data_IF_674249938848
#
_entry.id   IF_674249938848
#
_cell.length_a   1.000
_cell.length_b   1.000
_cell.length_c   1.000
_cell.angle_alpha   90.00
_cell.angle_beta   90.00
_cell.angle_gamma   90.00
#
_symmetry.space_group_name_H-M   'P 1'
#
loop_
_entity.id
_entity.type
_entity.pdbx_description
1 polymer ?
#
# COMPACT_ATOMS: atom_id res chain seq x y z
N UNK A 1 -17.28 36.06 3.90
CA UNK A 1 -17.58 34.64 4.35
C UNK A 1 -16.64 34.01 4.85
N UNK A 2 -16.80 33.22 6.44
CA UNK A 2 -16.46 32.70 7.15
C UNK A 2 -16.27 31.15 6.81
N UNK A 3 -15.05 30.83 5.90
CA UNK A 3 -15.07 29.41 5.12
C UNK A 3 -14.74 28.22 6.05
N UNK A 4 -16.34 27.64 6.31
CA UNK A 4 -16.68 26.92 6.84
C UNK A 4 -15.77 25.59 6.62
N UNK A 5 -15.66 24.62 7.32
CA UNK A 5 -15.45 23.18 7.01
C UNK A 5 -16.68 22.29 6.38
N UNK A 6 -16.21 22.04 5.69
CA UNK A 6 -17.16 20.67 4.45
C UNK A 6 -17.79 19.97 5.35
N UNK A 7 -19.08 19.64 5.21
CA UNK A 7 -19.57 18.01 6.38
C UNK A 7 -19.25 16.89 5.03
N UNK A 8 -18.20 16.71 5.01
CA UNK A 8 -18.16 15.58 3.69
C UNK A 8 -19.16 13.91 3.89
N UNK A 9 -19.65 14.25 4.80
CA UNK A 9 -20.65 12.96 5.15
C UNK A 9 -22.15 13.32 4.61
N UNK A 10 -22.41 14.47 4.26
CA UNK A 10 -23.58 14.80 3.83
C UNK A 10 -23.73 15.02 2.11
N UNK A 11 -22.04 14.62 1.35
CA UNK A 11 -22.04 14.99 0.42
C UNK A 11 -21.92 13.51 -0.63
N UNK A 12 -22.82 13.55 -1.44
CA UNK A 12 -22.40 12.56 -2.94
C UNK A 12 -21.14 11.88 -3.15
N UNK A 13 -21.15 11.04 -3.99
CA UNK A 13 -19.83 10.57 -4.53
C UNK A 13 -19.41 11.85 -5.27
N UNK A 14 -20.19 12.22 -6.60
CA UNK A 14 -20.49 13.54 -7.50
C UNK A 14 -19.49 14.68 -6.59
N UNK A 15 -20.53 14.95 -5.57
CA UNK A 15 -20.24 16.15 -5.39
C UNK A 15 -18.88 16.25 -4.50
N UNK A 16 -18.46 15.15 -3.50
CA UNK A 16 -17.04 15.32 -3.54
C UNK A 16 -16.19 14.96 -4.62
N UNK A 17 -16.46 14.31 -5.96
CA UNK A 17 -15.24 14.40 -6.89
C UNK A 17 -15.13 15.55 -7.44
N UNK A 18 -15.92 16.79 -7.37
CA UNK A 18 -15.98 17.97 -7.82
C UNK A 18 -15.08 18.95 -7.31
N UNK A 19 -15.02 18.79 -6.16
CA UNK A 19 -14.02 19.43 -4.63
C UNK A 19 -12.48 19.22 -5.44
N UNK A 20 -12.06 20.22 -5.53
CA UNK A 20 -10.41 20.64 -4.91
C UNK A 20 -9.92 19.85 -3.71
N UNK A 21 -8.90 19.42 -3.53
CA UNK A 21 -8.21 18.70 -2.83
C UNK A 21 -7.92 19.44 -1.43
N UNK A 22 -7.29 20.85 -1.57
CA UNK A 22 -7.22 21.81 -0.90
C UNK A 22 -8.46 22.40 -0.42
N UNK A 23 -9.92 22.12 -0.99
CA UNK A 23 -10.91 22.90 0.05
C UNK A 23 -11.71 21.80 0.66
N UNK A 24 -11.12 20.74 1.09
CA UNK A 24 -11.57 19.43 1.90
C UNK A 24 -11.12 20.06 2.77
N UNK A 25 -10.37 21.16 3.45
CA UNK A 25 -9.98 21.20 4.99
C UNK A 25 -9.66 20.17 5.68
N UNK A 26 -8.93 19.28 5.31
CA UNK A 26 -8.49 18.36 6.45
C UNK A 26 -7.62 18.52 7.62
N UNK A 27 -7.61 17.55 8.12
CA UNK A 27 -6.41 18.20 9.48
C UNK A 27 -5.94 16.78 10.22
N UNK A 28 -5.20 16.28 10.95
CA UNK A 28 -4.41 15.17 11.52
C UNK A 28 -5.29 15.55 12.73
N UNK A 29 -5.27 16.50 13.55
CA UNK A 29 -5.81 16.66 14.94
C UNK A 29 -7.33 16.05 15.04
N UNK A 30 -7.39 15.24 16.14
CA UNK A 30 -9.03 14.85 16.40
C UNK A 30 -9.18 13.60 15.64
N UNK A 31 -8.33 12.88 14.74
CA UNK A 31 -8.44 11.88 13.92
C UNK A 31 -8.10 10.36 14.37
N UNK A 32 -8.75 9.68 13.72
CA UNK A 32 -7.50 8.06 14.18
C UNK A 32 -6.49 8.20 13.98
N UNK A 33 -6.17 8.77 13.01
CA UNK A 33 -5.02 9.46 12.33
C UNK A 33 -3.92 10.15 13.54
N UNK A 34 -4.51 10.94 14.07
CA UNK A 34 -3.39 11.53 15.21
C UNK A 34 -2.51 10.47 16.08
N UNK A 35 -3.89 9.61 16.46
CA UNK A 35 -3.76 8.12 17.69
C UNK A 35 -2.49 7.58 16.88
N UNK A 36 -2.42 7.07 15.95
CA UNK A 36 -1.53 6.51 14.94
C UNK A 36 -0.46 6.47 14.76
N UNK A 37 0.08 8.17 14.60
CA UNK A 37 1.06 9.09 14.47
C UNK A 37 1.76 9.42 15.83
N UNK A 38 0.92 9.40 16.98
CA UNK A 38 1.21 9.16 18.42
C UNK A 38 1.64 7.60 19.06
N UNK A 39 1.16 6.70 18.24
CA UNK A 39 1.88 5.47 18.57
C UNK A 39 3.01 5.38 18.27
N UNK A 40 3.32 5.84 16.70
CA UNK A 40 4.80 5.64 16.25
C UNK A 40 5.46 6.87 17.10
N UNK A 41 5.14 7.62 17.68
CA UNK A 41 5.89 8.67 18.13
C UNK A 41 6.49 7.80 19.72
N UNK A 42 5.35 7.38 20.33
CA UNK A 42 5.59 6.66 21.43
C UNK A 42 6.45 5.17 20.69
N UNK A 43 6.10 4.54 20.21
CA UNK A 43 7.17 3.61 19.91
C UNK A 43 8.94 3.86 19.44
N UNK A 44 8.97 4.90 19.07
CA UNK A 44 10.54 5.77 18.89
C UNK A 44 11.00 5.84 20.27
N UNK A 45 10.55 6.73 21.28
CA UNK A 45 10.86 6.98 22.26
C UNK A 45 10.80 5.65 23.09
N UNK A 46 10.08 4.65 23.20
CA UNK A 46 10.83 3.70 23.52
C UNK A 46 12.19 2.90 23.55
N UNK A 47 12.60 3.51 22.10
CA UNK A 47 13.50 2.66 21.82
C UNK A 47 14.52 3.92 21.99
N UNK A 48 14.81 4.57 22.61
CA UNK A 48 15.47 5.76 23.21
C UNK A 48 15.51 7.17 22.31
N UNK A 49 15.02 6.80 20.94
CA UNK A 49 14.97 7.98 19.80
C UNK A 49 14.10 8.93 20.36
N UNK A 50 14.46 10.40 20.31
CA UNK A 50 14.14 11.61 20.23
C UNK A 50 13.35 12.53 18.75
N UNK A 51 13.85 11.49 17.92
CA UNK A 51 13.39 11.52 17.42
C UNK A 51 12.05 11.34 16.56
N UNK A 52 11.01 12.49 16.35
CA UNK A 52 9.75 12.58 16.16
C UNK A 52 9.76 12.96 14.51
N UNK A 53 9.17 12.27 13.38
CA UNK A 53 8.53 12.67 12.42
C UNK A 53 8.13 13.68 11.98
N UNK A 54 7.70 14.92 11.35
CA UNK A 54 6.54 15.65 11.50
C UNK A 54 6.07 14.75 10.10
N UNK A 55 4.83 14.88 10.27
CA UNK A 55 3.46 14.67 9.79
C UNK A 55 2.73 15.61 8.85
N UNK A 56 2.63 15.42 7.61
CA UNK A 56 1.38 16.57 6.90
C UNK A 56 0.72 15.43 6.11
N UNK A 57 -0.62 15.82 5.46
CA UNK A 57 -1.41 15.08 4.70
C UNK A 57 -0.86 16.01 2.93
N UNK A 58 -1.03 14.84 2.41
CA UNK A 58 -0.29 14.86 0.84
C UNK A 58 -1.78 13.96 -0.21
N UNK A 59 -1.35 13.86 -0.85
CA UNK A 59 -1.88 12.40 -2.03
C UNK A 59 -1.37 11.50 -2.15
N UNK A 60 0.09 10.84 -1.49
CA UNK A 60 0.38 9.78 -1.18
C UNK A 60 1.19 9.54 0.64
N UNK A 61 1.89 8.48 0.29
CA UNK A 61 2.60 8.21 1.17
C UNK A 61 4.09 8.23 0.90
N UNK A 62 5.12 8.82 1.59
CA UNK A 62 6.52 9.42 1.02
C UNK A 62 7.28 10.39 2.40
N UNK A 63 8.48 9.68 2.15
CA UNK A 63 9.08 10.59 2.81
C UNK A 63 10.22 11.06 1.90
N UNK A 64 10.03 12.33 1.91
CA UNK A 64 11.18 12.78 0.90
C UNK A 64 12.70 13.00 1.28
N UNK A 65 13.21 13.12 0.27
CA UNK A 65 14.74 13.19 0.57
C UNK A 65 15.46 14.71 1.53
N UNK A 66 16.42 14.55 2.50
CA UNK A 66 16.35 15.69 2.92
C UNK A 66 15.44 16.14 4.12
N UNK A 67 14.06 15.41 4.27
CA UNK A 67 13.33 15.99 4.66
C UNK A 67 12.96 14.97 6.03
N UNK A 68 12.98 15.22 7.28
CA UNK A 68 13.01 14.07 8.58
C UNK A 68 11.31 14.43 8.88
N UNK A 69 10.33 13.57 7.83
CA UNK A 69 8.69 14.17 8.12
C UNK A 69 8.47 12.88 7.31
N UNK A 70 7.01 12.39 6.96
CA UNK A 70 5.93 11.83 6.62
C UNK A 70 5.14 12.45 5.82
N UNK A 71 5.16 12.27 4.62
CA UNK A 71 3.87 12.81 3.66
C UNK A 71 2.63 11.63 3.78
N UNK A 72 1.07 11.45 4.24
CA UNK A 72 0.08 10.83 4.49
C UNK A 72 -0.98 11.10 3.39
N UNK A 73 -1.09 10.04 2.68
CA UNK A 73 -2.17 10.32 2.10
C UNK A 73 -3.89 10.81 2.62
N UNK A 74 -4.66 11.69 1.68
CA UNK A 74 -5.02 12.71 2.37
C UNK A 74 -6.65 12.15 3.24
N UNK A 75 -6.92 10.70 1.94
CA UNK A 75 -8.11 10.24 2.13
C UNK A 75 -8.18 9.36 3.65
N UNK A 76 -6.94 9.01 4.67
CA UNK A 76 -6.75 8.50 5.70
C UNK A 76 -6.95 9.55 6.76
N UNK A 77 -7.73 11.07 6.57
CA UNK A 77 -7.77 12.00 7.50
C UNK A 77 -9.15 11.71 8.07
N UNK A 78 -10.71 11.01 6.90
CA UNK A 78 -11.36 11.22 7.08
C UNK A 78 -12.36 9.96 6.02
N UNK A 79 -13.12 8.97 7.34
CA UNK A 79 -13.95 7.77 6.72
C UNK A 79 -14.56 7.97 5.78
N UNK A 80 -15.28 9.14 5.28
CA UNK A 80 -15.97 9.48 3.89
C UNK A 80 -14.88 8.99 2.51
N UNK A 81 -13.68 9.98 3.08
CA UNK A 81 -12.83 9.92 1.82
C UNK A 81 -12.37 8.17 1.70
N UNK A 82 -12.25 7.47 3.02
CA UNK A 82 -11.78 6.12 2.57
C UNK A 82 -12.43 5.57 1.79
N UNK A 83 -14.06 5.67 1.98
CA UNK A 83 -15.16 5.36 1.25
C UNK A 83 -15.14 5.16 -0.59
N UNK A 84 -14.60 6.78 -0.87
CA UNK A 84 -14.29 7.45 -1.94
C UNK A 84 -12.90 6.67 -2.80
N UNK A 85 -11.99 6.17 -1.94
CA UNK A 85 -10.54 5.75 -1.84
C UNK A 85 -10.82 4.23 -2.73
N UNK A 86 -11.55 3.67 -1.74
CA UNK A 86 -12.00 2.31 -1.74
C UNK A 86 -13.07 1.83 -3.10
N UNK A 87 -13.54 3.07 -3.56
CA UNK A 87 -14.69 2.76 -4.54
C UNK A 87 -13.94 3.21 -5.84
N UNK A 88 -12.85 4.53 -5.83
CA UNK A 88 -12.22 4.52 -6.90
C UNK A 88 -11.23 3.80 -7.50
N UNK A 89 -10.44 3.08 -6.39
CA UNK A 89 -9.29 2.51 -6.19
C UNK A 89 -9.09 0.86 -5.92
N UNK A 90 -10.25 0.52 -5.47
CA UNK A 90 -10.76 -1.27 -4.90
C UNK A 90 -10.06 -1.24 -3.67
N UNK A 91 -8.62 -0.04 -3.38
CA UNK A 91 -8.38 -0.40 -1.96
C UNK A 91 -8.07 0.91 -1.02
N UNK A 92 -7.53 0.68 0.36
CA UNK A 92 -7.89 2.13 0.81
C UNK A 92 -6.23 1.56 1.78
N UNK A 93 -5.36 2.06 1.24
CA UNK A 93 -3.66 1.74 1.46
C UNK A 93 -3.57 2.48 3.33
N UNK A 94 -3.12 1.74 4.03
CA UNK A 94 -2.86 2.39 5.39
C UNK A 94 -4.83 2.60 6.03
N UNK A 95 -5.63 1.77 5.36
CA UNK A 95 -7.17 1.92 5.90
C UNK A 95 -7.31 1.04 7.23
N UNK A 96 -6.16 0.67 7.65
CA UNK A 96 -6.54 -0.43 8.91
C UNK A 96 -5.39 -0.17 9.42
N UNK A 97 -5.84 -0.06 11.01
CA UNK A 97 -4.49 -0.01 11.91
C UNK A 97 -3.34 -0.34 11.81
N UNK A 98 -3.39 -1.46 11.79
CA UNK A 98 -2.13 -2.45 11.52
C UNK A 98 -1.43 -2.21 10.22
N UNK A 99 -2.47 -2.16 8.96
CA UNK A 99 -1.33 -1.31 7.80
C UNK A 99 -1.11 -0.19 7.79
N UNK A 100 -1.84 0.87 8.57
CA UNK A 100 -1.37 2.51 8.63
C UNK A 100 0.12 2.13 9.56
N UNK A 101 -0.13 1.23 10.74
CA UNK A 101 1.41 0.79 11.46
C UNK A 101 2.33 0.25 10.76
N UNK A 102 2.54 -0.57 9.47
CA UNK A 102 2.78 -1.08 9.09
C UNK A 102 3.69 0.21 8.39
N UNK A 103 3.03 1.02 7.15
CA UNK A 103 3.19 1.97 6.09
C UNK A 103 4.13 3.00 7.24
N UNK A 104 3.46 3.36 8.40
CA UNK A 104 4.13 4.49 9.26
C UNK A 104 5.35 4.40 9.78
N UNK A 105 5.78 2.87 9.90
CA UNK A 105 7.00 2.70 10.57
C UNK A 105 8.05 2.89 9.34
N UNK A 106 7.80 2.03 8.07
CA UNK A 106 8.70 2.36 6.94
C UNK A 106 8.81 3.56 6.70
N UNK A 107 7.75 4.37 6.78
CA UNK A 107 8.17 5.83 6.20
C UNK A 107 9.05 6.39 7.58
N UNK A 108 9.15 6.37 8.56
CA UNK A 108 9.87 6.59 9.82
C UNK A 108 11.27 6.22 10.07
N UNK A 109 11.85 5.17 8.65
CA UNK A 109 12.86 4.78 8.51
C UNK A 109 13.50 5.77 7.68
N UNK A 110 12.65 6.07 6.41
CA UNK A 110 13.09 6.87 5.22
C UNK A 110 13.51 8.09 6.35
N UNK A 111 12.56 9.20 6.83
CA UNK A 111 12.63 10.37 7.88
C UNK A 111 13.50 9.89 8.49
N UNK A 112 14.02 9.07 9.58
CA UNK A 112 15.27 8.99 10.57
C UNK A 112 16.22 8.74 10.09
N UNK A 113 16.42 8.12 8.39
CA UNK A 113 17.70 8.49 8.12
C UNK A 113 18.30 9.50 7.22
N UNK A 114 16.85 9.99 6.62
CA UNK A 114 17.35 11.68 5.94
C UNK A 114 17.78 12.72 7.41
N UNK A 115 17.00 12.33 9.03
CA UNK A 115 17.50 13.14 9.65
C UNK A 115 18.82 12.80 10.51
N UNK A 116 19.62 11.74 10.16
CA UNK A 116 20.80 11.10 10.94
C UNK A 116 21.98 11.56 9.61
N UNK A 117 21.48 11.70 8.56
CA UNK A 117 22.02 11.06 7.31
C UNK A 117 22.37 9.60 7.18
N UNK A 118 22.02 8.92 7.73
CA UNK A 118 22.47 7.40 7.77
C UNK A 118 23.03 6.56 6.56
N UNK A 119 22.45 7.08 5.41
CA UNK A 119 22.75 6.05 4.06
C UNK A 119 24.30 6.94 3.06
N UNK A 120 24.41 8.22 4.20
CA UNK A 120 25.51 8.37 3.92
C UNK A 120 26.79 7.40 4.20
N UNK A 121 27.05 6.95 5.53
CA UNK A 121 27.97 6.31 5.76
C UNK A 121 28.60 4.89 4.94
N UNK A 122 29.75 4.76 4.85
CA UNK A 122 30.34 3.25 4.56
C UNK A 122 29.86 2.10 4.70
N UNK A 123 29.15 1.93 5.98
CA UNK A 123 28.94 0.96 6.37
C UNK A 123 27.12 0.21 5.70
N UNK A 124 26.47 1.28 5.63
CA UNK A 124 25.25 1.35 4.95
C UNK A 124 25.27 1.01 3.40
N UNK A 125 26.41 1.11 2.54
CA UNK A 125 26.47 1.06 1.70
C UNK A 125 26.84 -0.30 1.65
N UNK A 126 27.54 -1.36 2.27
CA UNK A 126 28.05 -2.71 2.58
C UNK A 126 26.99 -3.16 3.00
N UNK A 127 25.70 -3.05 3.58
CA UNK A 127 24.61 -3.99 4.58
C UNK A 127 23.23 -3.72 3.33
N UNK A 128 23.32 -2.93 2.97
CA UNK A 128 22.13 -2.64 2.36
C UNK A 128 22.27 -2.17 0.22
N UNK A 129 23.31 -1.79 0.49
CA UNK A 129 23.62 -1.62 -1.32
C UNK A 129 23.88 0.16 -1.39
N UNK A 130 23.93 0.90 -2.58
CA UNK A 130 24.50 2.05 -2.97
C UNK A 130 22.88 2.81 -2.84
N UNK A 131 22.44 3.73 -2.15
CA UNK A 131 21.60 4.43 -2.16
C UNK A 131 21.17 5.56 -3.33
N UNK A 132 22.37 5.92 -4.00
CA UNK A 132 22.11 6.37 -5.60
C UNK A 132 21.68 5.64 -6.81
N UNK A 133 21.39 4.57 -6.35
CA UNK A 133 21.05 3.70 -7.50
C UNK A 133 19.53 4.62 -7.87
N UNK A 134 19.51 4.42 -8.92
CA UNK A 134 18.29 4.51 -9.94
C UNK A 134 16.90 4.04 -8.92
N UNK A 135 15.91 4.56 -8.88
CA UNK A 135 15.11 3.63 -8.60
C UNK A 135 14.75 2.57 -10.03
N UNK A 136 14.50 1.58 -10.04
CA UNK A 136 14.50 0.32 -10.96
C UNK A 136 12.43 0.79 -11.18
N UNK A 137 12.30 0.93 -12.49
CA UNK A 137 10.70 1.59 -13.33
C UNK A 137 10.05 0.19 -12.64
N UNK A 138 10.92 -1.02 -12.94
CA UNK A 138 10.14 -2.61 -12.12
C UNK A 138 11.41 -2.88 -11.48
N UNK A 139 10.85 -3.87 -10.52
CA UNK A 139 11.67 -4.95 -9.39
C UNK A 139 11.03 -6.19 -9.74
N UNK A 140 12.22 -7.61 -9.58
CA UNK A 140 11.39 -9.03 -9.62
C UNK A 140 12.57 -9.56 -8.14
N UNK A 141 11.12 -9.46 -7.37
CA UNK A 141 11.72 -10.04 -5.94
C UNK A 141 12.01 -11.51 -6.20
N UNK A 142 12.92 -12.05 -5.47
CA UNK A 142 13.10 -13.29 -5.14
C UNK A 142 11.93 -13.75 -3.92
N UNK A 143 11.11 -14.08 -3.86
CA UNK A 143 9.87 -14.50 -3.34
C UNK A 143 10.95 -15.36 -1.60
N UNK A 144 11.88 -16.43 -2.15
CA UNK A 144 12.71 -17.39 -1.19
C UNK A 144 13.91 -16.49 -0.70
N UNK A 145 14.56 -15.76 -1.03
CA UNK A 145 15.01 -14.89 -0.19
C UNK A 145 14.99 -14.66 0.84
N UNK A 146 16.24 -15.06 1.77
CA UNK A 146 16.18 -14.70 3.37
C UNK A 146 17.40 -13.62 3.62
N UNK A 147 17.77 -13.07 2.90
CA UNK A 147 18.58 -12.05 2.81
C UNK A 147 18.06 -10.34 3.34
N UNK A 148 16.34 -10.66 2.87
CA UNK A 148 15.76 -9.40 3.32
C UNK A 148 14.69 -9.67 4.81
N UNK A 149 14.34 -8.69 5.28
CA UNK A 149 13.33 -8.75 5.83
C UNK A 149 11.69 -8.86 5.29
N UNK A 150 10.40 -8.85 5.94
CA UNK A 150 9.23 -9.38 5.56
C UNK A 150 8.42 -8.14 6.38
N UNK A 151 8.43 -7.33 5.32
CA UNK A 151 7.16 -6.00 6.80
C UNK A 151 5.81 -5.69 5.53
N UNK A 152 6.13 -4.71 4.73
CA UNK A 152 5.23 -4.99 3.76
C UNK A 152 4.98 -5.75 2.39
N UNK A 153 4.36 -5.48 2.01
CA UNK A 153 3.90 -6.61 1.06
C UNK A 153 4.99 -7.15 -0.24
N UNK A 154 4.85 -7.69 -1.62
CA UNK A 154 5.54 -8.13 -2.26
C UNK A 154 7.27 -7.95 -2.09
N UNK A 155 7.57 -8.24 -1.00
CA UNK A 155 8.88 -8.21 -0.63
C UNK A 155 9.88 -6.91 -0.95
N UNK A 156 8.79 -6.14 -0.70
CA UNK A 156 9.09 -4.39 -1.12
C UNK A 156 10.54 -4.33 -0.39
N UNK A 157 10.99 -4.45 0.67
CA UNK A 157 12.64 -4.34 1.24
C UNK A 157 13.38 -5.18 -0.37
N UNK A 158 13.26 -5.70 -1.63
CA UNK A 158 14.04 -5.91 -2.65
C UNK A 158 14.30 -4.77 -3.57
N UNK A 159 13.64 -3.95 -3.68
CA UNK A 159 13.33 -2.92 -4.56
C UNK A 159 14.18 -1.83 -5.01
N UNK A 160 14.67 -1.26 -3.71
CA UNK A 160 15.87 -0.44 -3.22
C UNK A 160 16.97 -0.10 -2.40
N UNK A 161 17.86 0.11 -2.42
CA UNK A 161 18.45 -0.05 -1.29
C UNK A 161 17.79 0.60 0.40
N UNK A 162 17.28 1.79 -0.45
CA UNK A 162 16.69 2.57 0.88
C UNK A 162 15.28 1.91 1.24
N UNK A 163 14.50 0.99 0.60
CA UNK A 163 13.25 0.41 1.31
C UNK A 163 13.77 -1.21 2.06
N UNK A 164 15.42 -1.47 1.64
CA UNK A 164 15.29 -2.57 2.48
C UNK A 164 16.19 -2.19 3.73
N UNK A 165 16.41 -0.79 3.57
CA UNK A 165 16.74 -0.56 5.22
C UNK A 165 15.28 0.27 5.90
N UNK A 166 14.37 1.01 5.31
CA UNK A 166 12.85 1.54 5.76
C UNK A 166 12.08 0.05 6.25
N UNK A 167 12.24 -0.85 5.39
CA UNK A 167 11.67 -2.14 5.58
C UNK A 167 12.15 -3.07 7.37
N UNK A 168 13.54 -2.98 6.97
CA UNK A 168 14.15 -3.76 7.81
C UNK A 168 14.15 -2.82 9.45
N UNK A 169 14.31 -1.52 9.45
CA UNK A 169 13.92 -0.23 10.57
C UNK A 169 12.60 -0.89 11.45
N UNK A 170 11.63 -0.75 10.34
CA UNK A 170 10.07 -1.42 10.78
C UNK A 170 10.02 -2.30 11.51
N UNK A 171 10.80 -3.74 11.10
CA UNK A 171 11.13 -4.75 11.53
C UNK A 171 11.81 -4.19 12.93
N UNK A 172 12.28 -3.68 13.14
CA UNK A 172 13.29 -3.74 14.38
C UNK A 172 12.75 -2.65 15.37
N UNK A 173 11.73 -2.06 14.87
CA UNK A 173 11.44 -0.56 15.57
C UNK A 173 9.46 -1.33 16.34
N UNK A 174 8.95 -1.87 15.56
CA UNK A 174 7.85 -2.64 16.07
C UNK A 174 7.53 -3.30 17.44
N UNK A 175 6.97 -3.02 18.17
CA UNK A 175 6.80 -3.77 19.71
C UNK A 175 6.70 -5.04 19.59
N UNK A 176 7.84 -5.83 20.26
CA UNK A 176 7.49 -7.20 20.22
C UNK A 176 7.60 -8.15 18.88
N UNK A 177 8.22 -7.44 17.92
CA UNK A 177 8.65 -8.10 16.97
C UNK A 177 9.23 -9.36 17.04
N UNK A 178 10.16 -9.54 18.03
CA UNK A 178 10.82 -10.90 18.39
C UNK A 178 11.93 -11.03 17.46
N UNK A 179 12.37 -10.09 16.47
CA UNK A 179 13.11 -10.03 15.01
C UNK A 179 14.43 -10.92 15.46
N UNK A 180 15.21 -11.34 16.49
CA UNK A 180 16.46 -11.74 16.71
C UNK A 180 15.89 -13.72 17.06
N UNK A 181 14.97 -13.97 17.53
CA UNK A 181 14.59 -15.27 16.89
C UNK A 181 14.07 -15.23 15.54
N UNK A 182 12.78 -14.40 14.91
CA UNK A 182 12.16 -14.73 14.24
C UNK A 182 13.51 -14.92 12.47
N UNK A 183 14.75 -14.09 12.64
CA UNK A 183 15.28 -14.05 11.66
C UNK A 183 16.47 -14.55 11.79
N UNK A 184 17.17 -15.32 13.18
CA UNK A 184 18.35 -16.06 13.56
C UNK A 184 18.92 -16.49 12.56
N UNK A 185 18.47 -17.55 11.53
CA UNK A 185 19.21 -18.34 10.55
C UNK A 185 19.17 -17.73 9.03
N UNK A 186 18.45 -16.26 9.43
CA UNK A 186 18.43 -15.58 8.05
C UNK A 186 19.81 -14.65 7.98
N UNK A 187 20.26 -14.29 6.49
CA UNK A 187 20.93 -12.93 6.25
C UNK A 187 21.12 -12.23 6.73
N UNK A 188 19.43 -11.78 6.64
CA UNK A 188 18.90 -10.19 6.76
C UNK A 188 18.96 -10.13 8.58
N UNK A 189 19.54 -10.63 9.53
CA UNK A 189 20.03 -10.76 10.57
C UNK A 189 20.96 -10.00 10.83
N UNK A 190 22.02 -10.02 9.89
CA UNK A 190 23.10 -8.82 9.77
C UNK A 190 22.39 -7.48 9.58
N UNK A 191 21.75 -7.38 8.62
CA UNK A 191 20.67 -5.89 8.35
C UNK A 191 20.18 -5.37 9.14
N UNK A 192 18.61 -6.11 10.09
CA UNK A 192 18.75 -5.74 11.76
C UNK A 192 19.83 -5.51 12.85
N UNK A 193 21.08 -6.35 13.03
CA UNK A 193 21.78 -5.84 13.58
C UNK A 193 23.06 -4.65 13.50
N UNK A 194 22.81 -4.33 12.51
CA UNK A 194 23.03 -2.92 11.29
C UNK A 194 22.37 -1.95 12.15
N UNK A 195 21.09 -1.84 11.84
CA UNK A 195 20.09 -1.02 12.36
C UNK A 195 19.93 -0.59 13.52
N UNK A 196 20.48 -2.00 14.61
CA UNK A 196 20.18 -1.72 16.01
C UNK A 196 21.62 -1.02 16.37
N UNK A 197 22.63 -1.00 15.90
CA UNK A 197 23.90 0.02 16.01
C UNK A 197 23.67 0.79 15.26
N UNK A 198 23.16 1.52 14.62
CA UNK A 198 22.63 3.20 14.00
C UNK A 198 21.99 3.62 15.05
N UNK A 199 21.01 3.09 15.22
CA UNK A 199 19.85 3.47 16.27
C UNK A 199 20.65 3.61 17.75
N UNK A 200 21.34 2.82 18.07
CA UNK A 200 22.86 2.96 19.34
C UNK A 200 23.11 4.03 19.22
N UNK A 201 23.97 4.67 17.93
CA UNK A 201 25.25 5.04 17.27
C UNK A 201 24.36 6.60 17.97
N UNK A 202 22.87 7.12 17.24
CA UNK A 202 22.31 8.27 17.76
C UNK A 202 21.26 8.47 18.95
N UNK A 203 21.88 7.69 19.55
CA UNK A 203 20.79 7.63 20.60
C UNK A 203 21.15 9.08 21.60
N UNK A 204 20.17 9.69 21.89
CA UNK A 204 20.39 10.90 22.69
C UNK A 204 21.11 12.47 21.69
N UNK A 205 21.30 11.60 20.30
CA UNK A 205 22.30 12.70 19.72
C UNK A 205 21.07 13.46 19.44
N UNK A 206 20.79 14.89 18.98
CA UNK A 206 20.01 15.73 18.09
C UNK A 206 20.39 15.48 16.40
N UNK A 207 19.19 15.08 15.82
CA UNK A 207 19.07 15.59 13.94
C UNK A 207 20.28 16.51 13.45
N UNK A 208 20.81 15.55 12.80
CA UNK A 208 21.64 16.90 11.64
C UNK A 208 20.65 17.32 10.65
N UNK A 209 20.06 16.93 10.17
CA UNK A 209 18.56 17.49 9.53
C UNK A 209 17.36 17.95 10.41
N UNK A 210 17.09 19.31 10.35
CA UNK A 210 15.81 19.86 10.94
C UNK A 210 14.76 20.12 10.21
N UNK A 211 14.82 20.19 8.99
CA UNK A 211 13.87 20.88 7.65
C UNK A 211 12.53 20.33 8.25
N UNK A 212 11.38 20.90 8.35
CA UNK A 212 10.10 21.02 8.16
C UNK A 212 9.09 21.40 7.25
N UNK A 213 10.07 21.41 5.86
CA UNK A 213 9.22 21.84 4.94
C UNK A 213 8.22 20.64 4.59
N UNK A 214 7.51 20.65 3.78
CA UNK A 214 5.96 20.01 3.55
C UNK A 214 5.76 19.85 1.91
N UNK A 215 6.14 18.72 1.40
CA UNK A 215 6.08 18.37 -0.03
C UNK A 215 5.15 18.40 -0.22
N UNK A 216 4.14 18.88 -1.53
CA UNK A 216 2.81 18.85 -1.81
C UNK A 216 1.73 18.77 -0.75
N UNK A 217 1.62 19.46 0.31
CA UNK A 217 1.07 19.78 1.29
C UNK A 217 -0.36 19.57 0.92
N UNK A 218 -1.58 19.21 1.46
CA UNK A 218 -2.75 18.33 1.18
C UNK A 218 -3.90 20.25 0.81
N UNK A 219 -3.25 21.76 1.58
CA UNK A 219 -3.35 22.66 1.12
C UNK A 219 -2.91 23.56 0.12
N UNK A 220 -1.79 22.87 -0.53
CA UNK A 220 -1.54 23.35 -1.87
C UNK A 220 -1.88 21.90 -3.32
N UNK A 221 -2.36 21.46 -2.24
CA UNK A 221 -3.11 20.52 -4.00
C UNK A 221 -4.61 20.95 -4.11
N UNK A 222 -4.94 21.25 -5.92
CA UNK A 222 -5.71 22.41 -6.61
C UNK A 222 -6.33 21.56 -7.23
N UNK A 223 -5.68 20.45 -7.81
CA UNK A 223 -6.35 19.51 -8.48
C UNK A 223 -7.94 18.68 -7.91
N UNK A 224 -9.23 18.72 -8.88
CA UNK A 224 -9.83 18.05 -8.21
C UNK A 224 -9.99 16.48 -7.52
N UNK A 225 -10.64 15.72 -6.98
CA UNK A 225 -10.89 14.55 -6.63
C UNK A 225 -11.21 13.80 -7.64
N UNK A 226 -11.65 13.86 -8.30
CA UNK A 226 -12.07 13.42 -9.80
C UNK A 226 -11.05 13.59 -11.17
N UNK A 227 -10.19 14.75 -10.92
CA UNK A 227 -8.86 14.12 -11.72
C UNK A 227 -7.77 13.61 -10.76
N UNK A 228 -7.79 13.80 -10.00
CA UNK A 228 -6.49 12.88 -8.41
C UNK A 228 -7.10 11.51 -8.98
N UNK A 229 -8.36 10.99 -8.93
CA UNK A 229 -8.47 9.66 -9.07
C UNK A 229 -8.50 9.10 -10.97
N UNK A 230 -8.58 9.92 -11.59
CA UNK A 230 -8.53 9.92 -13.18
C UNK A 230 -6.79 9.86 -13.42
N UNK A 231 -5.78 10.35 -13.19
CA UNK A 231 -4.94 10.45 -13.04
C UNK A 231 -4.46 9.26 -12.53
N UNK A 232 -4.60 8.58 -11.07
CA UNK A 232 -4.20 7.52 -10.41
C UNK A 232 -4.78 6.09 -11.11
N UNK A 233 -5.55 6.20 -11.61
CA UNK A 233 -5.98 5.24 -12.61
C UNK A 233 -5.73 5.08 -14.02
N UNK A 234 -5.38 6.09 -14.92
CA UNK A 234 -4.27 6.02 -15.71
C UNK A 234 -2.83 5.63 -15.46
N UNK A 235 -2.49 6.15 -14.00
CA UNK A 235 -0.75 5.55 -13.78
C UNK A 235 -0.92 4.21 -13.21
N UNK A 236 -1.63 3.29 -13.00
CA UNK A 236 -1.93 1.89 -12.65
C UNK A 236 -2.17 0.87 -13.19
N UNK A 237 -2.24 2.01 -14.51
CA UNK A 237 -3.63 0.85 -15.77
C UNK A 237 -4.82 0.33 -15.14
N UNK A 238 -5.53 1.11 -13.98
CA UNK A 238 -6.54 0.48 -14.24
C UNK A 238 -8.08 0.90 -15.09
N UNK A 239 -7.88 0.44 -16.19
CA UNK A 239 -8.50 0.62 -16.86
C UNK A 239 -10.17 -0.30 -16.81
N UNK A 240 -10.87 0.41 -15.48
CA UNK A 240 -11.75 0.11 -15.78
C UNK A 240 -12.66 0.82 -16.38
N UNK A 241 -14.16 0.48 -17.39
CA UNK A 241 -14.42 -1.01 -18.11
C UNK A 241 -14.51 -1.84 -19.26
N UNK A 242 -13.66 -2.59 -19.77
CA UNK A 242 -14.57 -2.90 -21.18
C UNK A 242 -13.51 -4.66 -21.58
N UNK A 243 -12.45 -5.20 -21.20
CA UNK A 243 -11.87 -6.11 -21.21
C UNK A 243 -12.33 -7.42 -20.36
N UNK A 244 -12.72 -7.35 -18.89
CA UNK A 244 -13.48 -8.22 -18.30
C UNK A 244 -15.12 -8.50 -18.43
N UNK A 245 -15.66 -7.92 -19.17
CA UNK A 245 -17.17 -8.48 -18.98
C UNK A 245 -17.40 -8.92 -20.02
N UNK A 246 -16.46 -8.89 -21.15
CA UNK A 246 -16.85 -10.33 -22.07
C UNK A 246 -16.19 -11.71 -21.80
N UNK A 247 -14.89 -11.77 -20.74
CA UNK A 247 -15.20 -13.03 -20.60
C UNK A 247 -15.54 -13.70 -19.40
N UNK A 248 -16.46 -12.52 -18.19
CA UNK A 248 -16.95 -12.76 -17.16
C UNK A 248 -18.22 -13.16 -17.77
N UNK A 249 -18.96 -12.35 -18.58
CA UNK A 249 -19.79 -13.13 -19.41
C UNK A 249 -20.07 -14.75 -20.63
N UNK A 250 -18.68 -14.82 -20.53
CA UNK A 250 -18.42 -16.50 -21.10
C UNK A 250 -18.43 -17.46 -19.86
N UNK A 251 -17.99 -16.90 -18.44
CA UNK A 251 -18.09 -17.79 -17.64
C UNK A 251 -19.06 -17.57 -16.79
N UNK A 252 -19.94 -16.97 -16.68
CA UNK A 252 -21.22 -16.59 -15.58
C UNK A 252 -22.60 -16.22 -16.90
N UNK A 253 -23.78 -16.54 -16.67
CA UNK A 253 -24.97 -15.88 -17.47
C UNK A 253 -25.64 -14.84 -16.85
N UNK A 254 -26.38 -13.69 -17.56
CA UNK A 254 -27.65 -12.77 -17.61
C UNK A 254 -28.53 -13.12 -17.80
N UNK A 255 -28.92 -14.45 -18.31
CA UNK A 255 -29.66 -15.03 -18.69
C UNK A 255 -31.11 -14.92 -17.84
N UNK A 256 -32.42 -14.92 -17.51
CA UNK A 256 -33.62 -14.84 -17.02
C UNK A 256 -34.00 -16.41 -16.36
N UNK A 257 -33.07 -17.12 -17.69
CA UNK A 257 -33.34 -18.01 -17.16
C UNK A 257 -32.50 -18.79 -15.50
N UNK A 258 -31.85 -18.34 -15.67
CA UNK A 258 -30.51 -18.59 -14.37
C UNK A 258 -30.66 -17.28 -12.99
N UNK A 259 -32.02 -16.67 -13.36
CA UNK A 259 -32.10 -15.43 -12.01
C UNK A 259 -31.88 -15.96 -10.71
N UNK A 260 -32.85 -17.60 -10.67
CA UNK A 260 -33.00 -18.10 -9.22
C UNK A 260 -31.29 -18.47 -9.00
N UNK A 261 -30.65 -18.62 -9.72
CA UNK A 261 -29.19 -19.54 -9.33
C UNK A 261 -28.56 -18.62 -8.57
N UNK A 262 -27.43 -19.19 -8.10
CA UNK A 262 -26.43 -18.51 -7.22
C UNK A 262 -25.54 -17.18 -8.21
N UNK A 263 -25.11 -16.29 -7.26
CA UNK A 263 -24.78 -15.42 -7.71
C UNK A 263 -23.17 -15.43 -7.93
N UNK A 264 -22.56 -14.96 -9.15
CA UNK A 264 -21.39 -15.27 -9.66
C UNK A 264 -20.16 -14.38 -8.40
N UNK A 265 -20.95 -13.55 -7.86
CA UNK A 265 -19.96 -13.11 -6.92
C UNK A 265 -19.92 -13.54 -5.74
N UNK A 266 -21.17 -14.23 -4.79
CA UNK A 266 -21.09 -15.65 -4.29
C UNK A 266 -20.19 -16.85 -4.68
N UNK A 267 -20.04 -17.12 -5.78
CA UNK A 267 -19.69 -18.11 -6.08
C UNK A 267 -18.23 -18.06 -5.94
N UNK A 268 -17.88 -16.90 -6.69
CA UNK A 268 -16.30 -16.54 -6.60
C UNK A 268 -15.81 -16.52 -5.15
N UNK A 269 -16.55 -15.68 -4.64
CA UNK A 269 -16.36 -15.57 -3.14
C UNK A 269 -16.15 -17.17 -2.15
N UNK A 270 -16.48 -18.05 -2.62
CA UNK A 270 -16.64 -19.40 -2.03
C UNK A 270 -15.60 -20.18 -2.49
N UNK A 271 -15.35 -19.92 -3.51
CA UNK A 271 -14.37 -20.40 -4.28
C UNK A 271 -12.92 -19.66 -4.29
N UNK A 272 -12.82 -18.42 -3.83
CA UNK A 272 -11.40 -17.68 -3.87
C UNK A 272 -10.31 -18.06 -2.85
N UNK A 273 -10.38 -18.65 -1.83
CA UNK A 273 -9.61 -19.16 -1.06
C UNK A 273 -8.62 -20.27 -1.84
N UNK A 274 -9.64 -21.50 -2.81
CA UNK A 274 -9.11 -22.43 -3.65
C UNK A 274 -8.27 -21.66 -4.42
N UNK A 275 -8.62 -20.91 -5.30
CA UNK A 275 -8.54 -20.24 -6.33
C UNK A 275 -7.09 -19.63 -6.32
N UNK A 276 -7.04 -18.93 -5.07
CA UNK A 276 -5.60 -18.13 -4.80
C UNK A 276 -4.41 -19.42 -4.36
N UNK A 277 -5.18 -20.43 -3.77
CA UNK A 277 -3.70 -21.82 -3.58
C UNK A 277 -3.58 -22.34 -4.80
N UNK A 278 -4.55 -22.07 -5.47
CA UNK A 278 -4.20 -23.50 -6.91
C UNK A 278 -3.37 -22.53 -7.81
N UNK A 279 -3.83 -21.29 -8.62
CA UNK A 279 -3.18 -20.10 -8.62
C UNK A 279 -1.78 -20.33 -8.41
N UNK A 280 -0.98 -19.87 -7.71
CA UNK A 280 -0.09 -19.48 -6.61
C UNK A 280 0.80 -20.46 -7.15
N UNK A 281 0.40 -21.77 -6.88
CA UNK A 281 1.39 -23.17 -7.09
C UNK A 281 1.72 -23.02 -8.32
N UNK A 282 0.87 -22.98 -9.60
CA UNK A 282 0.68 -23.10 -11.00
C UNK A 282 1.93 -21.80 -11.59
N UNK A 283 1.45 -20.56 -11.13
CA UNK A 283 2.54 -19.39 -11.44
C UNK A 283 3.38 -19.15 -10.72
N UNK A 284 3.73 -19.66 -9.54
CA UNK A 284 4.61 -19.01 -8.88
C UNK A 284 4.57 -17.69 -8.56
N UNK A 285 3.12 -17.38 -8.47
CA UNK A 285 2.60 -15.70 -8.42
C UNK A 285 2.04 -15.46 -6.87
N UNK A 286 2.11 -14.05 -5.91
CA UNK A 286 1.75 -13.82 -4.82
C UNK A 286 0.36 -13.94 -4.53
N UNK A 287 -0.02 -14.94 -3.58
CA UNK A 287 -1.29 -15.17 -3.44
C UNK A 287 -2.40 -13.29 -3.07
N UNK A 288 -1.69 -12.42 -3.12
CA UNK A 288 -2.32 -11.18 -2.66
C UNK A 288 -2.41 -10.68 -4.33
N UNK A 289 -1.80 -10.31 -5.08
CA UNK A 289 -1.91 -9.92 -6.60
C UNK A 289 -3.26 -10.99 -6.94
N UNK A 290 -2.95 -12.38 -6.78
CA UNK A 290 -4.19 -13.57 -7.44
C UNK A 290 -5.69 -13.07 -6.07
N UNK A 291 -5.26 -12.35 -5.25
CA UNK A 291 -6.59 -12.32 -4.33
C UNK A 291 -7.52 -10.96 -4.96
N UNK A 292 -6.23 -9.81 -5.30
CA UNK A 292 -6.77 -8.44 -5.96
C UNK A 292 -8.06 -8.61 -7.55
N UNK A 293 -6.85 -9.86 -8.50
CA UNK A 293 -8.00 -10.11 -9.48
C UNK A 293 -8.98 -11.45 -8.95
N UNK A 294 -9.11 -11.59 -7.99
CA UNK A 294 -10.44 -12.26 -8.04
C UNK A 294 -11.70 -11.30 -7.29
N UNK A 295 -10.79 -10.42 -6.46
CA UNK A 295 -11.90 -9.21 -5.77
C UNK A 295 -12.35 -8.42 -6.70
N UNK A 296 -11.45 -8.04 -7.82
CA UNK A 296 -11.74 -7.39 -9.00
C UNK A 296 -13.63 -7.91 -9.63
N UNK A 297 -12.46 -9.33 -9.91
CA UNK A 297 -13.86 -10.34 -10.82
C UNK A 297 -15.31 -10.14 -9.92
N UNK A 298 -15.07 -10.38 -8.40
CA UNK A 298 -16.35 -10.51 -7.90
C UNK A 298 -16.78 -8.48 -8.09
N UNK A 299 -16.57 -8.11 -7.80
CA UNK A 299 -17.13 -6.59 -7.82
C UNK A 299 -18.22 -6.60 -9.10
N UNK A 300 -16.85 -6.77 -10.52
CA UNK A 300 -17.64 -6.90 -11.70
C UNK A 300 -18.95 -7.75 -11.77
N UNK A 301 -18.72 -9.11 -11.73
CA UNK A 301 -20.11 -9.93 -11.27
C UNK A 301 -21.52 -9.20 -10.45
N UNK A 302 -20.72 -8.21 -9.55
CA UNK A 302 -22.01 -7.72 -8.66
C UNK A 302 -22.78 -6.67 -10.39
N UNK A 303 -21.71 -5.98 -10.46
CA UNK A 303 -22.47 -4.61 -11.13
C UNK A 303 -23.53 -5.58 -13.12
N UNK A 304 -22.42 -6.06 -13.31
CA UNK A 304 -23.55 -7.39 -14.37
C UNK A 304 -24.72 -8.03 -13.98
N UNK A 305 -24.83 -7.97 -12.46
CA UNK A 305 -25.83 -9.29 -12.20
C UNK A 305 -25.53 -10.70 -12.61
N UNK A 306 -24.77 -11.05 -12.47
CA UNK A 306 -24.27 -12.42 -13.48
C UNK A 306 -24.95 -13.22 -12.29
N UNK A 307 -25.08 -14.60 -13.12
CA UNK A 307 -25.73 -15.53 -12.45
C UNK A 307 -24.81 -17.05 -12.71
N UNK A 308 -24.83 -17.89 -11.98
CA UNK A 308 -23.86 -19.49 -12.18
C UNK A 308 -24.79 -20.11 -13.06
N UNK A 309 -24.08 -20.67 -14.17
CA UNK A 309 -24.66 -21.19 -15.39
C UNK A 309 -24.77 -22.90 -14.53
N UNK A 310 -25.45 -23.73 -15.43
CA UNK A 310 -25.62 -25.50 -14.72
C UNK A 310 -24.54 -26.25 -14.73
N UNK A 311 -22.82 -26.00 -14.81
CA UNK A 311 -22.15 -26.07 -14.82
C UNK A 311 -21.07 -25.91 -13.82
N UNK A 312 -21.68 -25.81 -12.15
CA UNK A 312 -20.27 -25.70 -11.51
C UNK A 312 -18.81 -25.58 -11.65
N UNK A 313 -18.83 -26.82 -11.78
CA UNK A 313 -17.31 -27.57 -11.31
C UNK A 313 -16.31 -27.23 -12.87
N UNK A 314 -17.10 -26.36 -13.99
CA UNK A 314 -16.43 -26.73 -15.28
C UNK A 314 -16.42 -25.11 -14.99
N UNK A 315 -17.43 -24.30 -14.61
CA UNK A 315 -17.26 -22.83 -14.57
C UNK A 315 -16.08 -22.48 -13.73
N UNK A 316 -15.67 -23.57 -12.19
CA UNK A 316 -14.46 -23.05 -11.61
C UNK A 316 -13.34 -23.27 -12.28
N UNK A 317 -12.87 -24.77 -13.29
CA UNK A 317 -12.17 -24.49 -13.63
C UNK A 317 -11.71 -23.28 -15.00
N UNK A 318 -12.45 -22.90 -15.80
CA UNK A 318 -12.58 -22.01 -16.22
C UNK A 318 -12.17 -20.25 -15.75
N UNK A 319 -12.73 -20.52 -14.45
CA UNK A 319 -12.43 -19.39 -13.40
C UNK A 319 -10.83 -19.38 -12.81
N UNK A 320 -10.41 -20.42 -12.63
CA UNK A 320 -8.64 -20.76 -12.62
C UNK A 320 -7.74 -20.30 -14.05
N UNK A 321 -8.25 -20.42 -14.82
CA UNK A 321 -7.39 -20.29 -15.96
C UNK A 321 -7.44 -18.57 -16.35
N UNK A 322 -8.96 -18.59 -16.03
CA UNK A 322 -9.08 -16.39 -16.43
C UNK A 322 -8.06 -16.26 -15.26
N UNK A 323 -8.41 -16.71 -14.10
CA UNK A 323 -7.98 -15.69 -12.88
C UNK A 323 -5.96 -16.33 -13.12
N UNK A 324 -5.71 -17.26 -13.67
CA UNK A 324 -4.33 -17.84 -13.85
C UNK A 324 -3.88 -16.79 -14.89
N UNK A 325 -4.34 -16.84 -16.22
CA UNK A 325 -3.93 -15.95 -17.39
C UNK A 325 -3.92 -14.41 -16.78
N UNK A 326 -4.77 -13.77 -16.20
CA UNK A 326 -4.91 -12.36 -15.62
C UNK A 326 -3.36 -11.76 -14.79
N UNK A 327 -3.42 -12.96 -13.54
CA UNK A 327 -2.35 -12.89 -13.04
C UNK A 327 -0.96 -12.71 -13.38
N UNK A 328 -1.01 -13.43 -14.28
CA UNK A 328 0.09 -13.35 -15.65
C UNK A 328 0.76 -12.38 -16.12
N UNK A 329 -0.85 -11.71 -17.04
CA UNK A 329 -0.78 -10.40 -17.59
C UNK A 329 -0.79 -9.34 -17.15
N UNK A 330 -1.48 -9.04 -15.90
CA UNK A 330 -1.58 -8.22 -14.54
C UNK A 330 -0.10 -7.62 -14.69
N UNK A 331 0.91 -8.76 -14.67
CA UNK A 331 2.67 -8.56 -14.36
C UNK A 331 3.30 -8.34 -15.78
N UNK A 332 2.84 -8.63 -16.83
CA UNK A 332 3.15 -8.74 -18.54
C UNK A 332 2.78 -6.99 -18.57
N UNK A 333 1.86 -6.64 -18.79
CA UNK A 333 1.27 -5.02 -18.35
C UNK A 333 1.57 -3.98 -17.41
N UNK A 334 0.87 -4.84 -16.30
CA UNK A 334 1.44 -4.27 -15.24
C UNK A 334 2.48 -4.34 -14.40
N UNK A 335 3.64 -4.09 -14.87
CA UNK A 335 5.34 -4.33 -14.00
C UNK A 335 4.75 -3.25 -13.28
N UNK A 336 5.57 -3.62 -11.77
CA UNK A 336 5.04 -3.14 -10.87
C UNK A 336 6.54 -1.85 -10.79
N UNK A 337 5.09 -0.34 -10.87
CA UNK A 337 5.97 0.93 -10.65
C UNK A 337 6.32 1.29 -9.59
N UNK A 338 7.27 1.15 -9.03
CA UNK A 338 7.77 2.00 -7.88
C UNK A 338 6.79 3.37 -7.33
N UNK A 339 6.34 3.19 -6.37
CA UNK A 339 5.41 4.71 -6.01
C UNK A 339 7.33 5.63 -5.78
N UNK A 340 7.28 6.43 -6.57
CA UNK A 340 8.21 7.49 -6.41
C UNK A 340 7.59 8.60 -4.93
#
# INVERSE_FOLDING_TARGET
MANKKPDLNRMSDDQLLDMRICDLKLTIQDTPLQKRIDQLNEELVHRGLRFKPHCWLSDDWFSPDGIPGIAIPFYLAHPRLMRLERKQLLEVEGGTKDWCMKILRHEAGHAIDSAYRLRSRASYRKTFGKPSLPYPEYYHPTPLSRDYVLHLEMWYAQSHPLEDFAETFAVWLRPGSRWRTRYRDWPAMNKLQMVDKYMHSIDGKKPSVTSRAKIEPVSRIRKTLRTHYQRKREHYEVDFPSIYDNDLRKLFSSDAAHRRNTTAAAFLNRIRGELRRRVARWTGEYSYTIDQVIQEMIERCRELELRLGPSPEETKRDAMILVAVRTTNFLYEGRHRVAV
#
